data_IF_522493043305
#
_entry.id   IF_522493043305
#
_cell.length_a   1.000
_cell.length_b   1.000
_cell.length_c   1.000
_cell.angle_alpha   90.00
_cell.angle_beta   90.00
_cell.angle_gamma   90.00
#
_symmetry.space_group_name_H-M   'P 1'
#
loop_
_entity.id
_entity.type
_entity.pdbx_description
1 polymer ?
#
# COMPACT_ATOMS: atom_id res chain seq x y z
N UNK A 1 11.24 -15.68 12.53
CA UNK A 1 9.70 -16.04 12.72
C UNK A 1 8.85 -14.52 13.08
N UNK A 2 8.41 -13.55 12.06
CA UNK A 2 7.45 -12.53 12.96
C UNK A 2 6.58 -12.99 14.12
N UNK A 3 7.29 -12.53 15.36
CA UNK A 3 6.42 -12.71 16.33
C UNK A 3 4.92 -11.83 16.67
N UNK A 4 4.92 -11.14 15.54
CA UNK A 4 3.31 -10.21 15.70
C UNK A 4 2.22 -11.20 15.27
N UNK A 5 1.11 -11.32 16.26
CA UNK A 5 -0.21 -11.83 16.15
C UNK A 5 -0.95 -11.08 14.72
N UNK A 6 -1.59 -11.77 13.81
CA UNK A 6 -2.03 -10.86 12.98
C UNK A 6 -2.95 -10.59 13.32
N UNK A 7 -3.05 -9.38 13.25
CA UNK A 7 -4.26 -8.20 13.81
C UNK A 7 -5.65 -8.80 13.00
N UNK A 8 -6.49 -9.62 13.34
CA UNK A 8 -7.81 -9.52 12.25
C UNK A 8 -8.53 -9.06 12.29
N UNK A 9 -8.69 -7.90 13.46
CA UNK A 9 -9.56 -7.03 13.66
C UNK A 9 -8.92 -5.70 13.10
N UNK A 10 -7.94 -6.04 12.48
CA UNK A 10 -7.53 -4.46 11.71
C UNK A 10 -7.47 -5.03 9.79
N UNK A 11 -7.97 -5.78 9.42
CA UNK A 11 -9.03 -6.12 8.45
C UNK A 11 -10.67 -6.63 7.86
N UNK A 12 -11.28 -5.73 6.78
CA UNK A 12 -12.24 -6.14 6.72
C UNK A 12 -12.80 -7.69 6.61
N UNK A 13 -13.50 -8.26 6.54
CA UNK A 13 -13.87 -9.33 6.26
C UNK A 13 -13.71 -9.72 4.91
N UNK A 14 -14.43 -9.06 4.41
CA UNK A 14 -14.51 -8.70 2.69
C UNK A 14 -13.21 -8.35 2.19
N UNK A 15 -11.84 -8.35 2.76
CA UNK A 15 -11.03 -7.81 1.98
C UNK A 15 -9.61 -9.05 2.34
N UNK A 16 -10.36 -10.40 2.74
CA UNK A 16 -9.49 -11.47 3.10
C UNK A 16 -9.89 -12.45 3.11
N UNK A 17 -9.52 -13.86 2.70
CA UNK A 17 -9.72 -14.95 3.05
C UNK A 17 -8.41 -16.06 3.33
N UNK A 18 -8.78 -16.56 4.92
CA UNK A 18 -7.77 -17.16 5.43
C UNK A 18 -7.92 -18.34 6.06
N UNK A 19 -8.19 -19.39 5.95
CA UNK A 19 -8.07 -21.19 6.04
C UNK A 19 -6.44 -22.04 5.93
N UNK A 20 -6.80 -22.92 7.48
CA UNK A 20 -6.06 -24.15 7.28
C UNK A 20 -6.81 -25.78 7.12
N UNK A 21 -6.29 -26.38 7.13
CA UNK A 21 -7.22 -27.97 6.87
C UNK A 21 -6.41 -28.68 6.23
N UNK A 22 -6.80 -30.04 6.40
CA UNK A 22 -6.25 -31.17 6.08
C UNK A 22 -7.29 -31.54 4.87
N UNK A 23 -5.89 -32.09 3.76
CA UNK A 23 -6.02 -32.15 1.94
C UNK A 23 -7.04 -33.91 2.72
N UNK A 24 -7.29 -34.67 2.92
CA UNK A 24 -7.92 -35.63 3.05
C UNK A 24 -9.51 -34.99 3.67
N UNK A 25 -9.75 -33.84 4.64
CA UNK A 25 -11.08 -33.18 4.89
C UNK A 25 -11.62 -31.94 3.82
N UNK A 26 -10.83 -31.71 2.58
CA UNK A 26 -11.20 -31.45 1.54
C UNK A 26 -10.80 -30.11 1.82
N UNK A 27 -10.12 -29.01 2.30
CA UNK A 27 -9.62 -27.84 1.85
C UNK A 27 -8.90 -27.31 1.20
N UNK A 28 -8.70 -28.13 0.10
CA UNK A 28 -8.45 -27.92 -1.00
C UNK A 28 -9.93 -27.28 -1.93
N UNK A 29 -10.80 -28.16 -2.34
CA UNK A 29 -12.36 -27.90 -2.68
C UNK A 29 -12.72 -26.70 -1.84
N UNK A 30 -12.57 -26.51 -0.39
CA UNK A 30 -13.51 -25.75 0.32
C UNK A 30 -12.44 -24.07 -0.18
N UNK A 31 -10.62 -24.02 -0.53
CA UNK A 31 -10.34 -22.85 -0.66
C UNK A 31 -10.77 -22.16 -2.16
N UNK A 32 -10.90 -23.60 -3.22
CA UNK A 32 -11.40 -23.19 -4.48
C UNK A 32 -12.94 -22.54 -4.32
N UNK A 33 -13.91 -23.29 -3.67
CA UNK A 33 -14.91 -22.62 -3.67
C UNK A 33 -15.24 -21.16 -2.94
N UNK A 34 -15.02 -20.92 -2.02
CA UNK A 34 -14.66 -20.13 -1.31
C UNK A 34 -14.13 -19.08 -1.84
N UNK A 35 -12.82 -19.18 -2.51
CA UNK A 35 -11.93 -18.04 -3.80
C UNK A 35 -12.97 -17.43 -4.62
N UNK A 36 -13.87 -18.47 -5.32
CA UNK A 36 -14.70 -18.18 -6.48
C UNK A 36 -16.40 -17.44 -5.93
N UNK A 37 -16.53 -17.74 -4.87
CA UNK A 37 -17.45 -17.01 -3.70
C UNK A 37 -17.56 -15.70 -3.50
N UNK A 38 -16.29 -15.71 -2.79
CA UNK A 38 -15.76 -14.28 -2.39
C UNK A 38 -15.06 -12.84 -3.22
N UNK A 39 -14.76 -13.61 -4.55
CA UNK A 39 -13.45 -13.08 -5.30
C UNK A 39 -13.48 -13.45 -6.56
N UNK A 40 -14.76 -13.43 -7.16
CA UNK A 40 -14.69 -13.65 -8.52
C UNK A 40 -14.19 -13.06 -9.43
N UNK A 41 -13.77 -12.18 -9.31
CA UNK A 41 -13.03 -11.39 -10.44
C UNK A 41 -11.57 -12.51 -10.51
N UNK A 42 -11.00 -13.05 -9.46
CA UNK A 42 -9.80 -13.27 -9.25
C UNK A 42 -9.67 -14.81 -10.05
N UNK A 43 -8.71 -15.33 -10.33
CA UNK A 43 -8.49 -16.78 -10.70
C UNK A 43 -8.63 -17.62 -9.49
N UNK A 44 -9.03 -18.91 -9.69
CA UNK A 44 -9.40 -19.63 -8.84
C UNK A 44 -8.02 -20.65 -8.62
N UNK A 45 -7.58 -20.73 -7.35
CA UNK A 45 -6.23 -21.01 -7.03
C UNK A 45 -6.28 -22.47 -7.48
N UNK A 46 -4.76 -22.77 -8.02
CA UNK A 46 -4.55 -24.04 -8.36
C UNK A 46 -3.66 -24.74 -7.19
N UNK A 47 -3.38 -25.81 -7.19
CA UNK A 47 -2.92 -26.68 -6.30
C UNK A 47 -1.91 -27.90 -6.80
N UNK A 48 -0.79 -28.01 -6.54
CA UNK A 48 0.23 -29.20 -7.12
C UNK A 48 -0.54 -30.42 -7.29
N UNK A 49 -0.52 -31.28 -8.59
CA UNK A 49 -1.18 -32.30 -7.71
C UNK A 49 -0.85 -33.52 -7.01
N UNK A 50 0.72 -33.01 -6.35
CA UNK A 50 1.23 -34.04 -5.11
C UNK A 50 0.49 -33.81 -3.91
N UNK A 51 -0.82 -32.92 -3.91
CA UNK A 51 -1.70 -32.74 -3.16
C UNK A 51 -2.99 -34.25 -3.09
N UNK A 52 -2.79 -34.80 -4.59
CA UNK A 52 -3.64 -35.29 -4.20
C UNK A 52 -3.18 -37.23 -4.19
N UNK A 53 -1.85 -37.19 -3.77
CA UNK A 53 -1.34 -38.41 -3.15
C UNK A 53 -0.68 -38.24 -1.54
N UNK A 54 -0.90 -37.55 -1.07
CA UNK A 54 -0.73 -36.54 0.35
C UNK A 54 -1.84 -36.25 0.95
N UNK A 55 -2.72 -37.55 1.73
CA UNK A 55 -3.84 -36.54 2.01
C UNK A 55 -3.94 -36.62 3.50
N UNK A 56 -2.84 -37.02 3.91
CA UNK A 56 -2.72 -36.11 5.59
C UNK A 56 -2.11 -35.44 6.06
N UNK A 57 -1.91 -34.30 4.75
CA UNK A 57 -1.14 -33.19 4.82
C UNK A 57 -1.78 -31.87 5.55
N UNK A 58 -1.20 -30.97 5.98
CA UNK A 58 -2.15 -29.84 6.35
C UNK A 58 -2.08 -28.53 5.34
N UNK A 59 -2.61 -27.83 5.19
CA UNK A 59 -2.41 -26.87 3.93
C UNK A 59 -3.39 -25.46 4.65
N UNK A 60 -2.46 -24.60 4.70
CA UNK A 60 -2.55 -23.12 5.42
C UNK A 60 -2.57 -22.23 4.06
N UNK A 61 -3.57 -21.68 3.93
CA UNK A 61 -4.08 -20.46 2.73
C UNK A 61 -4.40 -18.95 3.07
N UNK A 62 -3.91 -17.99 2.62
CA UNK A 62 -4.23 -16.88 2.75
C UNK A 62 -4.35 -15.64 1.33
N UNK A 63 -5.54 -15.08 1.53
CA UNK A 63 -5.18 -14.44 0.13
C UNK A 63 -5.76 -12.89 0.79
N UNK A 64 -5.12 -11.99 0.50
CA UNK A 64 -5.80 -11.07 1.04
C UNK A 64 -5.81 -9.74 -0.59
N UNK A 65 -7.29 -9.26 -0.81
CA UNK A 65 -7.40 -8.52 -1.73
C UNK A 65 -7.61 -6.75 -0.95
N UNK A 66 -7.20 -5.87 -1.27
CA UNK A 66 -7.33 -4.41 -0.11
C UNK A 66 -7.41 -3.88 -1.93
N UNK A 67 -8.64 -3.33 -2.59
CA UNK A 67 -9.30 -2.72 -3.56
C UNK A 67 -9.26 -1.32 -3.09
N UNK A 68 -8.71 0.23 -2.98
CA UNK A 68 -8.65 1.29 -2.21
C UNK A 68 -9.23 2.41 -3.86
N UNK A 69 -10.41 2.72 -3.53
CA UNK A 69 -11.08 3.58 -4.62
C UNK A 69 -10.68 5.02 -4.11
N UNK A 70 -10.05 5.72 -4.99
CA UNK A 70 -9.95 6.96 -4.90
C UNK A 70 -11.27 7.98 -5.43
N UNK A 71 -12.03 8.60 -4.19
CA UNK A 71 -12.98 9.61 -4.87
C UNK A 71 -12.42 10.58 -6.31
N UNK A 72 -11.25 10.97 -6.54
CA UNK A 72 -10.71 11.76 -7.17
C UNK A 72 -9.61 10.58 -8.22
N UNK A 73 -9.56 10.69 -9.41
CA UNK A 73 -8.16 9.63 -9.76
C UNK A 73 -7.67 10.78 -10.20
N UNK A 74 -6.16 10.67 -9.58
CA UNK A 74 -5.32 11.11 -10.08
C UNK A 74 -4.89 11.36 -11.71
N UNK A 75 -3.75 12.09 -12.44
CA UNK A 75 -3.48 12.74 -13.56
C UNK A 75 -2.65 12.07 -14.11
N UNK A 76 -2.24 10.97 -14.92
CA UNK A 76 -0.95 10.78 -15.08
C UNK A 76 0.08 11.68 -15.66
N UNK A 77 1.71 10.96 -15.37
CA UNK A 77 2.70 11.42 -15.84
C UNK A 77 2.44 11.52 -17.24
N UNK A 78 2.75 12.75 -18.20
CA UNK A 78 2.79 12.42 -19.59
C UNK A 78 4.29 11.79 -19.78
N UNK A 79 5.23 12.12 -19.23
CA UNK A 79 6.43 11.49 -19.37
C UNK A 79 6.89 10.77 -18.51
N UNK A 80 8.27 9.67 -18.73
CA UNK A 80 9.00 9.15 -17.67
C UNK A 80 8.96 9.95 -16.69
N UNK A 81 8.74 8.86 -15.44
CA UNK A 81 9.58 9.22 -13.81
C UNK A 81 10.70 8.34 -13.37
N UNK A 82 11.47 9.24 -13.23
CA UNK A 82 12.99 8.57 -13.38
C UNK A 82 12.88 8.15 -11.68
N UNK A 83 12.78 6.51 -11.42
CA UNK A 83 12.51 6.37 -10.16
C UNK A 83 14.40 5.49 -9.72
N UNK A 84 15.22 6.37 -8.64
CA UNK A 84 16.26 5.50 -8.22
C UNK A 84 16.17 4.75 -7.34
N UNK A 85 16.85 3.35 -7.12
CA UNK A 85 16.62 2.59 -6.50
C UNK A 85 17.73 2.57 -5.23
N UNK A 86 17.71 1.82 -4.49
CA UNK A 86 18.92 2.16 -2.73
C UNK A 86 20.65 1.78 -3.75
N UNK A 87 20.73 0.96 -5.12
CA UNK A 87 21.98 0.87 -5.21
C UNK A 87 22.47 1.97 -5.96
N UNK A 88 21.51 3.12 -6.85
CA UNK A 88 21.62 4.53 -7.59
C UNK A 88 21.26 3.98 -9.07
N UNK A 89 20.48 2.44 -9.34
CA UNK A 89 20.11 2.66 -10.48
C UNK A 89 19.12 3.08 -10.63
N UNK A 90 18.74 3.80 -12.06
CA UNK A 90 17.61 4.71 -12.72
C UNK A 90 16.73 4.34 -13.48
N UNK A 91 15.66 4.27 -13.27
CA UNK A 91 14.66 3.39 -14.15
C UNK A 91 13.32 4.75 -14.44
N UNK A 92 13.20 4.80 -15.82
CA UNK A 92 12.02 5.42 -16.07
C UNK A 92 10.73 4.70 -16.10
N UNK A 93 9.86 4.74 -14.94
CA UNK A 93 8.54 4.65 -15.27
C UNK A 93 7.46 5.03 -15.27
N UNK A 94 5.91 4.71 -15.33
CA UNK A 94 4.91 5.55 -15.06
C UNK A 94 4.61 5.94 -13.65
N UNK A 95 3.70 6.39 -13.67
CA UNK A 95 3.44 7.45 -12.51
C UNK A 95 2.17 8.35 -12.75
N UNK A 96 1.63 8.67 -11.72
CA UNK A 96 0.79 9.74 -11.39
C UNK A 96 0.58 11.26 -10.66
N UNK A 97 0.30 12.09 -10.32
CA UNK A 97 0.48 13.75 -10.10
C UNK A 97 -0.64 14.12 -9.69
N UNK A 98 -0.75 14.98 -8.79
CA UNK A 98 -1.93 15.84 -8.25
C UNK A 98 -1.40 16.89 -8.94
N UNK A 99 -2.09 17.10 -10.67
CA UNK A 99 -1.74 18.22 -11.30
C UNK A 99 -1.53 19.89 -10.76
N UNK A 100 -1.05 20.35 -11.35
CA UNK A 100 -1.46 22.14 -11.38
C UNK A 100 -0.91 22.36 -13.18
N UNK A 101 -2.14 23.43 -13.30
CA UNK A 101 -2.47 23.94 -14.67
C UNK A 101 -3.64 25.00 -14.54
N UNK A 102 -3.77 26.32 -15.25
CA UNK A 102 -4.45 27.37 -15.57
C UNK A 102 -5.65 26.89 -15.85
N UNK A 103 -6.26 25.83 -16.51
CA UNK A 103 -7.30 25.54 -17.10
C UNK A 103 -8.69 24.56 -16.74
N UNK A 104 -9.07 24.82 -15.85
CA UNK A 104 -10.58 24.06 -14.94
C UNK A 104 -10.66 24.31 -13.86
N UNK A 105 -11.92 24.80 -13.06
CA UNK A 105 -12.63 25.09 -11.80
C UNK A 105 -12.73 24.18 -10.96
N UNK A 106 -12.43 22.45 -11.97
CA UNK A 106 -12.63 21.28 -11.21
C UNK A 106 -10.65 20.84 -10.36
N UNK A 107 -10.21 21.76 -10.30
CA UNK A 107 -8.73 21.23 -10.31
C UNK A 107 -8.64 21.30 -8.33
N UNK A 108 -9.43 21.67 -7.95
CA UNK A 108 -8.78 21.55 -6.05
C UNK A 108 -9.58 20.53 -5.47
N UNK A 109 -10.20 19.26 -6.19
CA UNK A 109 -10.58 18.62 -5.81
C UNK A 109 -9.43 16.98 -5.29
N UNK A 110 -8.83 17.34 -6.50
CA UNK A 110 -7.76 15.63 -6.77
C UNK A 110 -6.58 16.51 -5.74
N UNK A 111 -6.16 17.59 -5.34
CA UNK A 111 -5.44 17.70 -4.11
C UNK A 111 -5.69 18.36 -2.96
N UNK A 112 -7.25 18.58 -2.86
CA UNK A 112 -7.96 18.54 -1.21
C UNK A 112 -8.03 17.23 -0.40
N UNK A 113 -8.33 16.26 -1.51
CA UNK A 113 -7.93 14.64 -0.80
C UNK A 113 -7.10 14.32 -0.14
N UNK A 114 -5.48 15.14 -1.10
CA UNK A 114 -4.20 14.67 0.40
C UNK A 114 -4.10 15.16 0.83
N UNK A 115 -3.53 14.51 1.90
CA UNK A 115 -3.31 14.76 3.39
C UNK A 115 -1.57 14.71 3.86
N UNK A 116 -0.43 15.74 3.88
CA UNK A 116 0.62 15.28 4.55
C UNK A 116 0.37 15.30 5.68
N UNK A 117 0.75 13.92 6.07
CA UNK A 117 1.03 13.80 7.34
C UNK A 117 2.04 13.61 8.09
N UNK A 118 3.26 14.19 7.33
CA UNK A 118 4.51 14.44 8.02
C UNK A 118 5.79 15.21 6.71
N UNK A 119 6.54 16.07 7.05
CA UNK A 119 7.06 16.50 6.06
C UNK A 119 8.61 17.08 6.95
N UNK A 120 9.54 17.08 6.30
CA UNK A 120 10.69 17.48 6.69
C UNK A 120 11.51 18.15 5.43
N UNK A 121 12.01 19.32 5.37
CA UNK A 121 12.27 19.49 3.88
C UNK A 121 14.02 19.11 3.51
N UNK A 122 14.66 18.97 4.93
CA UNK A 122 15.76 18.20 4.86
C UNK A 122 17.41 19.37 4.72
N UNK A 123 17.99 18.95 3.96
CA UNK A 123 19.09 19.71 3.53
C UNK A 123 19.59 19.99 2.11
N UNK A 124 18.49 19.50 1.11
CA UNK A 124 18.22 19.89 -0.28
C UNK A 124 17.01 18.37 -0.66
N UNK A 125 16.68 19.24 -1.64
CA UNK A 125 15.15 18.24 -1.95
C UNK A 125 15.33 16.54 -2.25
N UNK A 126 16.61 16.17 -2.29
CA UNK A 126 17.16 14.93 -2.46
C UNK A 126 17.06 14.11 -0.64
N UNK A 127 16.91 14.80 0.35
CA UNK A 127 17.07 14.36 1.76
C UNK A 127 15.87 14.96 2.22
N UNK A 128 14.76 15.07 1.80
CA UNK A 128 13.34 15.50 2.16
C UNK A 128 12.74 14.52 2.41
N UNK A 129 11.93 14.13 4.14
CA UNK A 129 11.09 13.44 4.61
C UNK A 129 9.72 13.57 4.67
N UNK A 130 9.23 12.89 3.74
CA UNK A 130 7.50 13.21 4.02
C UNK A 130 6.49 11.51 4.11
N UNK A 131 5.47 12.25 4.58
CA UNK A 131 4.59 10.52 4.53
C UNK A 131 2.70 11.63 4.00
N UNK A 132 2.51 11.01 3.32
CA UNK A 132 1.16 11.28 2.43
C UNK A 132 0.15 9.96 2.76
N UNK A 133 -1.20 10.60 3.15
CA UNK A 133 -1.95 9.84 2.78
C UNK A 133 -2.99 10.63 1.42
N UNK A 134 -3.07 9.59 0.59
CA UNK A 134 -3.30 10.13 -0.55
C UNK A 134 -4.88 10.08 -1.24
N UNK A 135 -5.28 9.99 0.00
CA UNK A 135 -7.04 10.54 -0.28
C UNK A 135 -7.60 10.06 1.27
N UNK A 136 -7.97 11.07 2.46
CA UNK A 136 -8.53 11.03 3.25
C UNK A 136 -9.82 10.78 3.01
N UNK A 137 -10.20 10.67 2.01
CA UNK A 137 -11.74 10.19 2.15
C UNK A 137 -11.57 8.75 2.04
N UNK A 138 -11.10 7.94 1.50
CA UNK A 138 -11.01 6.10 1.18
C UNK A 138 -11.16 5.72 2.25
N UNK A 139 -12.72 5.23 2.42
CA UNK A 139 -12.85 4.06 3.70
C UNK A 139 -13.05 2.45 2.99
N UNK A 140 -12.37 1.71 4.23
CA UNK A 140 -12.30 2.04 5.37
C UNK A 140 -10.91 2.18 5.72
N UNK A 141 -10.00 1.70 4.52
CA UNK A 141 -8.74 1.60 4.77
C UNK A 141 -7.68 3.01 4.48
N UNK A 142 -6.51 3.72 5.08
CA UNK A 142 -5.70 4.80 4.46
C UNK A 142 -4.58 4.00 4.11
N UNK A 143 -3.95 4.65 2.97
CA UNK A 143 -3.46 4.30 2.41
C UNK A 143 -2.24 5.74 2.45
N UNK A 144 -1.23 5.39 3.13
CA UNK A 144 0.06 6.18 3.73
C UNK A 144 1.01 5.48 2.74
N UNK A 145 1.67 6.69 1.67
CA UNK A 145 3.29 6.39 2.01
C UNK A 145 4.33 7.01 2.32
N UNK A 146 5.75 6.45 2.54
CA UNK A 146 6.39 7.65 3.20
C UNK A 146 7.42 7.41 2.89
N UNK A 147 8.36 8.83 2.56
CA UNK A 147 9.61 9.03 2.39
C UNK A 147 10.85 9.32 3.42
N UNK A 148 11.55 8.00 4.01
CA UNK A 148 12.06 7.94 5.24
C UNK A 148 13.03 7.54 5.17
N UNK A 149 14.16 7.28 5.78
CA UNK A 149 15.12 6.40 6.38
C UNK A 149 14.57 4.70 6.72
N UNK A 150 14.87 4.12 6.28
CA UNK A 150 14.63 2.48 6.63
C UNK A 150 15.04 1.99 7.90
N UNK A 151 14.71 1.83 9.05
CA UNK A 151 14.71 0.99 9.70
C UNK A 151 15.14 -0.36 9.73
N UNK A 152 15.69 -1.17 10.67
CA UNK A 152 16.67 -2.16 10.56
C UNK A 152 15.01 -3.58 10.23
N UNK A 153 13.54 -3.27 10.55
CA UNK A 153 12.74 -4.29 9.65
C UNK A 153 11.98 -2.95 9.45
N UNK A 154 10.27 -3.61 8.54
CA UNK A 154 9.47 -3.25 8.65
C UNK A 154 8.78 -2.41 9.36
N UNK A 155 8.35 -3.10 10.73
CA UNK A 155 8.08 -3.00 12.16
C UNK A 155 8.66 -1.85 12.77
N UNK A 156 10.19 -1.08 12.55
CA UNK A 156 10.48 -0.20 13.11
C UNK A 156 10.66 0.86 12.21
N UNK A 157 10.58 0.59 10.95
CA UNK A 157 10.18 1.79 10.29
C UNK A 157 8.96 2.42 10.15
N UNK A 158 8.23 1.29 10.29
CA UNK A 158 6.62 1.61 10.51
C UNK A 158 6.34 2.64 12.00
N UNK A 159 7.21 2.28 12.81
CA UNK A 159 6.94 3.11 14.18
C UNK A 159 7.38 4.59 14.38
N UNK A 160 8.57 4.92 13.25
CA UNK A 160 9.69 5.78 13.50
C UNK A 160 8.64 6.17 12.45
N UNK A 161 8.02 6.23 11.36
CA UNK A 161 7.19 7.02 10.60
C UNK A 161 5.92 7.38 11.85
N UNK A 162 4.99 6.47 12.33
CA UNK A 162 4.36 6.81 13.66
C UNK A 162 4.47 8.30 14.43
N UNK A 163 5.89 7.95 14.89
CA UNK A 163 6.19 8.80 15.65
C UNK A 163 6.35 10.48 15.13
N UNK A 164 6.85 10.58 13.92
CA UNK A 164 7.09 11.21 13.16
C UNK A 164 5.98 12.10 12.77
N UNK A 165 4.80 11.63 12.44
CA UNK A 165 3.43 11.75 12.41
C UNK A 165 3.05 12.54 13.58
N UNK A 166 3.11 12.08 14.38
CA UNK A 166 2.50 12.18 15.83
C UNK A 166 3.06 13.53 16.19
N UNK A 167 4.48 13.44 16.17
CA UNK A 167 5.32 14.84 16.63
C UNK A 167 4.54 15.75 15.62
N UNK A 168 4.45 15.44 14.19
CA UNK A 168 4.17 16.78 13.43
C UNK A 168 2.59 17.15 13.41
N UNK A 169 1.53 16.44 13.99
CA UNK A 169 0.48 17.18 14.61
C UNK A 169 0.25 18.17 15.75
N UNK A 170 1.42 18.21 16.32
CA UNK A 170 1.87 19.22 17.44
C UNK A 170 2.41 20.38 16.70
N UNK A 171 2.67 20.45 15.63
CA UNK A 171 3.15 22.23 15.09
C UNK A 171 1.69 22.88 14.76
N UNK A 172 2.14 24.21 15.50
CA UNK A 172 1.30 24.68 15.94
C UNK A 172 0.47 25.67 14.26
N UNK A 173 1.47 25.65 13.00
CA UNK A 173 0.21 25.29 12.11
C UNK A 173 0.24 24.41 11.12
N UNK A 174 0.15 23.39 11.57
CA UNK A 174 -0.30 22.05 11.04
C UNK A 174 -1.23 21.53 10.42
N UNK A 175 -1.95 22.64 10.71
CA UNK A 175 -3.38 22.88 9.44
C UNK A 175 -3.27 23.23 8.24
N UNK A 176 -2.52 24.37 8.02
CA UNK A 176 -1.60 24.66 7.09
C UNK A 176 -0.59 23.96 6.16
N UNK A 177 0.19 23.16 6.87
CA UNK A 177 1.08 22.22 6.46
C UNK A 177 1.10 20.99 6.16
N UNK A 178 -0.34 20.61 6.86
CA UNK A 178 -0.97 19.14 6.49
C UNK A 178 -2.14 19.25 4.91
N UNK A 179 -1.73 20.80 4.23
CA UNK A 179 -2.63 20.72 2.89
C UNK A 179 -1.67 20.41 2.18
N UNK A 180 -2.07 19.94 0.76
CA UNK A 180 -1.24 20.52 -0.50
C UNK A 180 -1.72 21.76 -0.90
N UNK A 181 -0.48 22.18 -1.34
CA UNK A 181 -0.78 23.93 -1.29
C UNK A 181 -0.76 23.99 -2.80
N UNK A 182 -1.29 25.23 -3.25
CA UNK A 182 -1.10 25.20 -5.35
C UNK A 182 0.30 25.58 -5.39
N UNK A 183 1.63 25.41 -4.75
CA UNK A 183 2.61 25.75 -5.46
C UNK A 183 3.10 24.54 -4.95
N UNK A 184 2.64 23.09 -4.37
CA UNK A 184 3.21 21.83 -3.84
C UNK A 184 3.09 21.09 -5.07
N UNK A 185 4.15 19.60 -5.13
CA UNK A 185 4.06 19.10 -6.64
C UNK A 185 3.96 17.44 -5.40
N UNK A 186 2.99 16.80 -5.91
CA UNK A 186 2.95 15.57 -5.65
C UNK A 186 3.05 14.40 -7.15
N UNK A 187 3.54 13.30 -6.63
CA UNK A 187 4.06 12.45 -8.13
C UNK A 187 4.14 11.08 -7.39
N UNK A 188 4.06 10.39 -8.01
CA UNK A 188 3.67 8.96 -7.20
C UNK A 188 3.92 7.68 -8.53
N UNK A 189 4.86 7.25 -8.22
CA UNK A 189 5.22 5.91 -9.46
C UNK A 189 3.80 4.78 -9.73
N UNK A 190 3.79 4.60 -10.65
CA UNK A 190 2.52 3.33 -10.87
C UNK A 190 3.06 2.19 -10.10
N UNK A 191 2.32 1.49 -9.23
CA UNK A 191 3.05 0.26 -8.43
C UNK A 191 2.13 -0.67 -8.35
N UNK A 192 2.23 -1.63 -9.29
CA UNK A 192 1.60 -3.59 -9.44
C UNK A 192 2.16 -4.16 -8.32
N UNK A 193 1.66 -4.44 -7.44
CA UNK A 193 2.47 -5.75 -6.91
C UNK A 193 1.33 -7.33 -6.59
N UNK A 194 1.79 -8.82 -7.32
CA UNK A 194 1.24 -9.71 -7.23
C UNK A 194 2.23 -10.40 -7.00
N UNK A 195 2.26 -10.62 -5.84
CA UNK A 195 3.00 -11.62 -4.75
C UNK A 195 2.54 -12.92 -4.67
N UNK A 196 3.23 -13.96 -4.87
CA UNK A 196 2.50 -15.48 -3.97
C UNK A 196 3.89 -15.34 -3.25
N UNK A 197 3.96 -15.72 -1.79
CA UNK A 197 4.94 -16.10 -1.20
C UNK A 197 4.44 -17.61 -0.67
N UNK A 198 5.25 -18.33 -0.98
CA UNK A 198 5.46 -19.68 -0.35
C UNK A 198 6.43 -19.09 0.99
N UNK A 199 5.89 -19.76 2.36
CA UNK A 199 6.88 -19.88 3.63
C UNK A 199 7.73 -21.00 3.64
N UNK A 200 8.72 -21.74 2.85
CA UNK A 200 9.87 -22.11 2.52
C UNK A 200 9.85 -22.45 4.43
N UNK A 201 10.57 -21.08 4.70
CA UNK A 201 11.09 -21.57 6.42
C UNK A 201 9.68 -22.62 7.17
N UNK A 202 8.50 -22.77 6.65
CA UNK A 202 7.84 -23.22 7.30
C UNK A 202 7.74 -24.72 6.66
N UNK A 203 8.08 -25.46 6.27
CA UNK A 203 8.24 -26.45 5.06
C UNK A 203 8.64 -28.16 6.04
N UNK A 204 8.30 -28.75 6.35
CA UNK A 204 8.60 -29.93 7.21
C UNK A 204 9.09 -29.77 8.27
N UNK A 205 8.29 -28.69 9.34
CA UNK A 205 7.84 -28.24 10.42
C UNK A 205 7.10 -28.81 11.12
N UNK A 206 6.90 -29.81 11.98
CA UNK A 206 5.74 -30.56 12.79
C UNK A 206 5.41 -29.51 13.56
N UNK A 207 4.29 -29.71 13.96
CA UNK A 207 2.94 -29.03 14.58
C UNK A 207 3.27 -29.49 16.26
N UNK A 208 3.38 -28.53 16.78
CA UNK A 208 3.88 -28.67 17.84
C UNK A 208 3.08 -28.69 18.94
N UNK A 209 1.55 -29.15 18.74
CA UNK A 209 0.68 -29.57 19.51
C UNK A 209 0.60 -31.22 20.00
N UNK A 210 0.53 -31.74 21.13
CA UNK A 210 0.00 -32.88 21.18
C UNK A 210 -0.68 -33.99 20.80
N UNK A 211 -2.07 -33.07 20.09
CA UNK A 211 -3.09 -33.63 19.55
C UNK A 211 -2.55 -34.13 18.04
N UNK A 212 -1.46 -32.81 17.45
CA UNK A 212 -1.00 -33.51 16.00
C UNK A 212 0.36 -33.60 16.03
N UNK A 213 0.87 -34.33 16.43
CA UNK A 213 2.34 -35.02 16.64
C UNK A 213 2.72 -35.56 16.02
N UNK A 214 3.23 -35.49 14.58
CA UNK A 214 3.61 -36.15 13.35
C UNK A 214 2.97 -36.07 12.31
N UNK A 215 2.35 -34.41 12.13
CA UNK A 215 1.86 -33.82 10.90
C UNK A 215 3.01 -32.75 11.05
N UNK A 216 3.34 -32.32 9.77
CA UNK A 216 4.35 -31.31 9.47
C UNK A 216 3.46 -30.27 8.50
N UNK A 217 3.67 -29.10 8.26
CA UNK A 217 3.29 -27.77 7.76
C UNK A 217 4.02 -28.56 5.94
N UNK A 218 3.31 -28.99 5.33
CA UNK A 218 3.65 -29.24 3.72
C UNK A 218 3.57 -28.09 2.92
N UNK A 219 2.93 -27.09 3.36
CA UNK A 219 2.85 -26.06 2.34
C UNK A 219 1.99 -24.71 3.10
N UNK A 220 2.74 -23.50 3.15
CA UNK A 220 2.02 -22.43 3.53
C UNK A 220 2.07 -21.91 2.53
N UNK A 221 0.80 -20.88 1.61
CA UNK A 221 0.74 -20.10 0.89
C UNK A 221 0.86 -18.44 1.18
N UNK A 222 1.14 -17.47 0.77
CA UNK A 222 0.29 -15.88 1.10
C UNK A 222 0.78 -15.75 -0.10
N UNK A 223 -0.94 -15.44 -1.01
CA UNK A 223 -1.08 -14.49 -2.24
C UNK A 223 -1.62 -12.97 -2.02
N UNK A 224 -1.02 -12.37 -2.52
CA UNK A 224 -0.95 -10.95 -2.09
C UNK A 224 -1.36 -10.26 -3.55
N UNK A 225 -2.80 -9.39 -3.57
CA UNK A 225 -2.82 -8.79 -4.99
C UNK A 225 -2.93 -7.16 -4.65
N UNK A 226 -1.94 -6.59 -4.72
CA UNK A 226 -1.98 -4.98 -4.44
C UNK A 226 -2.08 -4.00 -5.61
N UNK A 227 -2.61 -2.84 -5.94
CA UNK A 227 -2.19 -2.36 -7.31
C UNK A 227 -2.80 -1.00 -6.43
N UNK A 228 -1.45 0.15 -6.54
CA UNK A 228 -1.56 1.34 -6.51
C UNK A 228 -1.58 1.91 -8.12
N UNK A 229 -2.82 2.66 -8.32
CA UNK A 229 -2.40 3.02 -9.61
C UNK A 229 -3.72 4.73 -9.61
N UNK A 230 -3.85 5.07 -10.79
CA UNK A 230 -4.58 6.41 -10.64
C UNK A 230 -6.28 6.30 -10.19
N UNK A 231 -6.71 5.51 -10.73
CA UNK A 231 -7.94 5.52 -11.24
C UNK A 231 -9.03 4.33 -10.28
N UNK A 232 -9.16 4.69 -8.69
CA UNK A 232 -10.01 4.37 -7.89
C UNK A 232 -11.17 4.78 -8.14
N UNK A 233 -11.54 4.33 -9.35
CA UNK A 233 -13.48 5.01 -9.67
C UNK A 233 -14.36 4.85 -8.95
N UNK A 234 -15.30 5.82 -8.33
CA UNK A 234 -16.18 6.39 -9.41
C UNK A 234 -16.90 8.15 -8.64
N UNK A 235 -17.05 9.02 -9.69
CA UNK A 235 -17.36 10.23 -9.44
C UNK A 235 -19.02 10.49 -8.54
N UNK A 236 -18.94 11.30 -7.73
CA UNK A 236 -19.90 12.16 -7.44
C UNK A 236 -19.40 13.63 -7.15
N UNK A 237 -20.65 14.43 -7.22
CA UNK A 237 -20.28 16.22 -6.79
C UNK A 237 -20.81 16.86 -5.97
N UNK A 238 -20.18 17.05 -5.46
CA UNK A 238 -20.22 18.59 -4.16
C UNK A 238 -19.43 19.31 -4.41
N UNK A 239 -19.98 20.87 -4.17
CA UNK A 239 -18.97 21.92 -4.31
C UNK A 239 -19.13 22.43 -2.51
N UNK A 240 -17.48 23.09 -2.59
CA UNK A 240 -17.83 24.05 -1.35
C UNK A 240 -16.55 24.95 -1.84
N UNK A 241 -17.01 26.19 -1.18
CA UNK A 241 -15.69 27.45 -1.01
C UNK A 241 -15.07 27.07 -0.15
N UNK A 242 -13.56 27.31 -0.52
CA UNK A 242 -13.09 27.57 0.36
C UNK A 242 -11.87 29.06 0.07
N UNK A 243 -12.28 30.00 1.19
CA UNK A 243 -11.73 31.22 1.82
C UNK A 243 -10.20 30.93 1.93
N UNK A 244 -8.94 32.13 1.52
CA UNK A 244 -7.50 32.01 1.86
C UNK A 244 -7.44 32.75 2.93
N UNK A 245 -6.43 31.61 3.82
CA UNK A 245 -6.00 32.62 5.70
C UNK A 245 -4.94 32.62 5.28
N UNK A 246 -4.08 33.52 5.87
CA UNK A 246 -2.71 34.39 5.83
C UNK A 246 -1.81 33.29 5.98
N UNK A 247 -0.87 33.55 5.10
CA UNK A 247 0.03 32.11 4.89
C UNK A 247 1.47 32.75 6.07
N UNK A 248 1.84 31.80 6.95
CA UNK A 248 3.01 32.21 7.78
C UNK A 248 4.37 32.27 6.98
N UNK A 249 5.34 33.22 7.21
CA UNK A 249 6.58 33.87 6.52
C UNK A 249 7.32 32.52 5.96
N UNK A 250 7.93 31.33 6.39
CA UNK A 250 8.61 30.49 6.42
C UNK A 250 8.08 29.34 5.48
N UNK A 251 6.94 29.49 4.57
CA UNK A 251 5.86 28.57 3.85
C UNK A 251 6.48 29.23 2.18
N UNK A 252 7.22 29.89 2.10
CA UNK A 252 7.56 30.21 0.68
C UNK A 252 7.84 29.31 -0.33
N UNK A 253 8.67 28.04 0.29
CA UNK A 253 9.25 27.25 -0.91
C UNK A 253 8.56 26.10 -1.38
N UNK A 254 7.91 25.51 -2.37
CA UNK A 254 7.27 24.32 -3.09
C UNK A 254 7.77 23.33 -2.34
N UNK A 255 6.76 22.59 -1.75
CA UNK A 255 7.58 20.84 -1.72
C UNK A 255 7.54 19.96 -3.06
N UNK A 256 7.88 19.24 -3.05
CA UNK A 256 8.28 18.13 -3.96
C UNK A 256 8.53 16.85 -3.41
N UNK A 257 6.67 16.73 -3.37
CA UNK A 257 6.28 15.96 -3.12
C UNK A 257 6.56 14.29 -3.70
N UNK A 258 8.05 14.16 -4.31
CA UNK A 258 7.74 12.92 -5.38
C UNK A 258 8.57 11.39 -4.89
N UNK A 259 7.90 10.82 -5.35
CA UNK A 259 8.26 9.05 -4.57
C UNK A 259 9.19 8.49 -5.74
N UNK A 260 10.19 9.56 -6.10
CA UNK A 260 11.62 8.99 -6.76
C UNK A 260 12.21 7.96 -6.36
N UNK A 261 12.44 7.26 -5.27
CA UNK A 261 13.29 6.76 -4.97
C UNK A 261 12.72 5.62 -3.24
N UNK A 262 13.27 5.37 -2.96
CA UNK A 262 13.08 3.81 -1.60
C UNK A 262 11.66 4.77 -0.87
N UNK A 263 10.73 3.97 -0.43
CA UNK A 263 9.87 4.70 0.20
C UNK A 263 8.73 3.02 0.55
N UNK A 264 8.23 3.92 1.61
CA UNK A 264 7.69 2.97 2.05
C UNK A 264 5.26 3.00 2.31
N UNK A 265 5.35 2.12 1.61
CA UNK A 265 3.65 1.95 1.53
C UNK A 265 3.13 0.84 2.76
N UNK A 266 2.15 1.44 3.49
CA UNK A 266 1.32 1.40 4.67
C UNK A 266 -0.22 1.52 4.35
N UNK A 267 -1.04 0.34 4.45
CA UNK A 267 -1.96 0.43 4.47
C UNK A 267 -2.46 0.01 5.90
N UNK A 268 -3.66 0.86 6.61
CA UNK A 268 -3.89 0.02 7.69
C UNK A 268 -5.99 0.85 7.62
N UNK A 269 -7.02 0.62 8.72
CA UNK A 269 -7.51 1.00 8.96
C UNK A 269 -7.51 2.61 9.52
N UNK A 270 -8.85 3.56 8.71
CA UNK A 270 -8.54 4.72 9.16
C UNK A 270 -8.81 5.31 11.08
N UNK A 271 -9.29 4.00 11.86
CA UNK A 271 -9.70 4.17 13.08
C UNK A 271 -8.96 4.86 13.54
N UNK A 272 -8.44 5.18 15.11
CA UNK A 272 -7.08 5.96 15.47
C UNK A 272 -6.73 4.76 16.20
N UNK A 273 -5.26 4.93 16.68
CA UNK A 273 -4.48 3.59 17.08
C UNK A 273 -4.49 1.94 15.68
N UNK A 274 -5.11 1.88 14.73
CA UNK A 274 -4.88 0.74 14.00
C UNK A 274 -3.81 0.38 13.43
N UNK A 275 -3.32 -0.84 13.59
CA UNK A 275 -2.41 -1.34 13.25
C UNK A 275 -2.27 -1.71 11.50
N UNK A 276 -1.03 -1.13 10.88
CA UNK A 276 -0.86 -1.34 9.71
C UNK A 276 -1.10 -3.08 9.48
N UNK A 277 -1.65 -3.71 8.47
CA UNK A 277 -1.59 -4.98 8.11
C UNK A 277 -1.30 -5.13 7.25
N UNK A 278 -0.79 -3.77 6.23
CA UNK A 278 0.44 -4.02 4.95
C UNK A 278 1.47 -3.33 5.35
N UNK A 279 2.35 -3.68 5.27
CA UNK A 279 3.63 -3.09 4.88
C UNK A 279 4.47 -3.01 3.98
N UNK A 280 4.82 -2.45 3.07
CA UNK A 280 5.95 -3.02 2.29
C UNK A 280 6.85 -1.41 1.62
N UNK A 281 8.19 -2.50 1.65
CA UNK A 281 9.30 -0.83 1.31
C UNK A 281 9.59 -0.93 -0.09
N UNK A 282 9.73 -0.53 -1.24
CA UNK A 282 9.28 -0.61 -2.19
C UNK A 282 11.03 0.21 -2.89
N UNK A 283 11.89 -0.42 -2.87
CA UNK A 283 13.08 -0.72 -3.01
C UNK A 283 13.90 -0.35 -4.54
N UNK A 284 13.28 -0.81 -5.14
CA UNK A 284 13.61 -1.15 -6.79
C UNK A 284 12.37 -1.04 -7.75
N UNK A 285 12.42 -0.95 -8.74
CA UNK A 285 11.38 -0.50 -9.78
C UNK A 285 10.99 -1.60 -10.21
N UNK A 286 11.33 -2.83 -9.92
CA UNK A 286 10.98 -4.52 -9.81
C UNK A 286 8.81 -4.10 -10.14
N UNK A 287 8.68 -3.43 -9.20
CA UNK A 287 7.24 -3.58 -8.84
C UNK A 287 6.22 -2.41 -9.71
N UNK A 288 7.38 -1.52 -10.25
CA UNK A 288 6.74 -0.54 -11.34
C UNK A 288 6.41 -1.02 -12.50
N UNK A 289 5.43 -0.44 -13.45
CA UNK A 289 5.27 -0.25 -14.26
C UNK A 289 6.49 0.32 -15.71
N UNK A 290 6.94 -0.11 -16.30
CA UNK A 290 8.45 0.08 -17.07
C UNK A 290 7.18 1.67 -17.98
N UNK A 291 8.15 2.90 -18.03
CA UNK A 291 7.65 3.72 -18.86
C UNK A 291 7.75 3.32 -20.93
N UNK A 292 7.09 3.05 -21.58
CA UNK A 292 6.96 2.38 -22.36
C UNK A 292 6.53 0.93 -23.19
N UNK A 293 6.08 0.46 -21.50
CA UNK A 293 5.68 -0.95 -22.29
C UNK A 293 4.12 -0.43 -22.17
N UNK A 294 3.55 0.21 -22.03
CA UNK A 294 1.77 0.17 -22.96
C UNK A 294 1.72 -0.18 -24.06
N UNK A 295 1.01 -1.35 -24.17
CA UNK A 295 0.86 -2.13 -25.30
C UNK A 295 -0.48 -1.19 -25.31
N UNK A 296 -0.59 -0.53 -26.64
CA UNK A 296 -1.79 0.15 -27.31
C UNK A 296 -3.57 -1.25 -27.37
N UNK A 297 -3.94 -0.65 -26.61
CA UNK A 297 -5.27 -1.62 -26.67
C UNK A 297 -5.77 -2.06 -28.58
#
# INVERSE_FOLDING_TARGET
>A
MNQASFPAGSIEERSYYATAGFVREGIIEQIQKEMKRRFPAEPVPEFDSRYRTLPDVALAYAYLNVDVAFQYPYYACPSAFEFQDSNGTRTGVTAFRAQTGPESSSYDRVRAQVEILYYDPGQSPDTAQFAVDLSYETRPYQVVLARLPRGNTLGATAQALQEKITGFKNDPDYEAWRKLRPIDTLIVPDVLYKLTHHFEDLLGKYLGNQKWQGYFFFEALQKIDFSLSRTGVVLRSEARLAVAARMPQEVDKPRHLHFDRPFLICVRKREPGATPFFLMWVDNAELMQRHGDQKNP
#
